data_IF_474828450426
#
_entry.id   IF_474828450426
#
_cell.length_a   1.000
_cell.length_b   1.000
_cell.length_c   1.000
_cell.angle_alpha   90.00
_cell.angle_beta   90.00
_cell.angle_gamma   90.00
#
_symmetry.space_group_name_H-M   'P 1'
#
loop_
_entity.id
_entity.type
_entity.pdbx_description
1 polymer ?
#
# COMPACT_ATOMS: atom_id res chain seq x y z
N UNK A 1 -36.08 5.18 15.56
CA UNK A 1 -35.41 4.24 14.69
C UNK A 1 -34.33 3.81 14.80
N UNK A 2 -34.93 2.73 16.42
CA UNK A 2 -33.44 1.94 17.15
C UNK A 2 -32.85 0.72 16.66
N UNK A 3 -31.85 0.88 15.98
CA UNK A 3 -31.01 -0.91 15.52
C UNK A 3 -30.69 -1.05 16.95
N UNK A 4 -31.64 -2.41 17.18
CA UNK A 4 -31.49 -3.30 18.41
C UNK A 4 -30.50 -4.16 18.32
N UNK A 5 -28.86 -3.84 18.94
CA UNK A 5 -28.07 -4.78 19.14
C UNK A 5 -28.74 -5.93 19.80
N UNK A 6 -28.39 -6.70 18.91
CA UNK A 6 -28.34 -8.73 19.49
C UNK A 6 -27.36 -8.44 20.11
N UNK A 7 -27.59 -9.22 21.60
CA UNK A 7 -26.55 -9.91 22.40
C UNK A 7 -26.03 -11.42 21.71
N UNK A 8 -24.71 -11.11 22.42
CA UNK A 8 -23.69 -12.25 22.39
C UNK A 8 -24.13 -12.66 23.15
N UNK A 9 -24.65 -14.40 22.86
CA UNK A 9 -24.62 -15.25 24.30
C UNK A 9 -23.73 -16.20 23.59
N UNK A 10 -22.48 -16.71 24.14
CA UNK A 10 -21.60 -17.95 24.50
C UNK A 10 -22.04 -19.11 24.59
N UNK A 11 -23.14 -19.64 23.57
CA UNK A 11 -23.34 -21.06 23.98
C UNK A 11 -21.91 -22.08 22.86
N UNK A 12 -21.45 -22.82 23.78
CA UNK A 12 -20.37 -23.71 22.41
C UNK A 12 -21.60 -24.43 20.94
N UNK A 13 -21.31 -23.52 20.44
CA UNK A 13 -22.35 -23.61 19.21
C UNK A 13 -21.59 -23.83 17.71
N UNK A 14 -21.55 -24.96 17.17
CA UNK A 14 -20.72 -25.07 16.03
C UNK A 14 -21.39 -23.71 15.10
N UNK A 15 -20.12 -22.79 14.50
CA UNK A 15 -20.82 -22.04 13.28
C UNK A 15 -21.13 -22.48 12.12
N UNK A 16 -22.29 -22.80 11.84
CA UNK A 16 -22.73 -22.83 10.55
C UNK A 16 -22.40 -21.64 9.61
N UNK A 17 -21.93 -21.97 8.38
CA UNK A 17 -21.95 -20.99 7.69
C UNK A 17 -22.49 -21.45 5.99
N UNK A 18 -23.09 -20.31 5.07
CA UNK A 18 -23.13 -21.05 3.51
C UNK A 18 -21.76 -20.33 3.09
N UNK A 19 -20.86 -20.57 2.11
CA UNK A 19 -20.00 -20.13 1.12
C UNK A 19 -20.17 -19.07 0.80
N UNK A 20 -19.60 -17.82 0.68
CA UNK A 20 -20.01 -16.51 0.12
C UNK A 20 -18.84 -16.79 -1.44
N UNK A 21 -19.62 -16.29 -2.34
CA UNK A 21 -19.18 -16.44 -3.73
C UNK A 21 -18.13 -15.07 -3.78
N UNK A 22 -17.85 -14.05 -3.03
CA UNK A 22 -17.44 -12.87 -2.84
C UNK A 22 -16.98 -12.60 -1.06
N UNK A 23 -15.60 -12.76 -0.79
CA UNK A 23 -15.62 -12.33 0.70
C UNK A 23 -15.64 -10.48 0.96
N UNK A 24 -15.27 -10.40 2.11
CA UNK A 24 -15.39 -8.55 2.22
C UNK A 24 -14.08 -8.14 1.73
N UNK A 25 -13.70 -7.32 1.92
CA UNK A 25 -12.66 -6.55 1.24
C UNK A 25 -11.77 -5.87 2.69
N UNK A 26 -10.33 -5.40 2.08
CA UNK A 26 -9.83 -5.56 3.17
C UNK A 26 -9.80 -4.34 4.31
N UNK A 27 -10.67 -3.30 3.61
CA UNK A 27 -11.31 -1.96 4.52
C UNK A 27 -12.62 -2.65 5.34
N UNK A 28 -13.27 -3.80 5.37
CA UNK A 28 -14.51 -4.63 6.07
C UNK A 28 -14.04 -4.99 7.03
N UNK A 29 -12.08 -5.90 6.60
CA UNK A 29 -12.33 -6.77 7.60
C UNK A 29 -11.41 -6.17 9.21
N UNK A 30 -10.33 -5.12 8.43
CA UNK A 30 -9.82 -4.40 9.73
C UNK A 30 -9.95 -2.91 9.54
N UNK A 31 -10.25 -2.52 10.61
CA UNK A 31 -10.16 -0.55 10.67
C UNK A 31 -8.69 0.13 10.49
N UNK A 32 -7.50 -0.77 10.89
CA UNK A 32 -6.31 -0.25 10.47
C UNK A 32 -5.94 0.11 9.09
N UNK A 33 -6.81 -0.98 7.82
CA UNK A 33 -5.86 -0.77 6.88
C UNK A 33 -7.17 1.07 6.56
N UNK A 34 -8.14 1.07 6.95
CA UNK A 34 -8.92 2.47 6.93
C UNK A 34 -7.69 3.64 7.07
N UNK A 35 -7.47 3.75 8.13
CA UNK A 35 -6.09 4.81 9.04
C UNK A 35 -4.92 4.70 7.54
N UNK A 36 -4.47 3.38 7.37
CA UNK A 36 -3.35 3.19 6.31
C UNK A 36 -3.69 4.08 4.94
N UNK A 37 -5.03 4.07 4.38
CA UNK A 37 -5.27 4.50 3.43
C UNK A 37 -5.63 5.92 3.23
N UNK A 38 -5.97 6.36 4.38
CA UNK A 38 -6.09 8.19 4.93
C UNK A 38 -4.96 8.46 5.01
N UNK A 39 -3.89 7.84 5.54
CA UNK A 39 -2.48 8.22 5.78
C UNK A 39 -1.99 8.66 4.54
N UNK A 40 -2.07 7.87 3.46
CA UNK A 40 -1.27 8.07 1.75
C UNK A 40 -1.91 9.11 1.54
N UNK A 41 -3.49 8.99 1.55
CA UNK A 41 -3.98 9.92 0.69
C UNK A 41 -3.93 11.46 1.37
N UNK A 42 -3.76 11.82 2.43
CA UNK A 42 -3.01 12.93 3.96
C UNK A 42 -1.91 13.13 2.83
N UNK A 43 -0.53 12.26 2.86
CA UNK A 43 0.83 12.54 2.21
C UNK A 43 0.60 13.14 0.84
N UNK A 44 -0.06 12.41 0.12
CA UNK A 44 -0.41 12.81 -1.67
C UNK A 44 -1.27 14.33 -1.80
N UNK A 45 -1.76 14.87 -0.51
CA UNK A 45 -2.66 15.53 -0.52
C UNK A 45 -1.47 17.00 -0.39
N UNK A 46 -0.72 16.96 1.06
CA UNK A 46 0.56 17.66 1.27
C UNK A 46 1.16 17.73 0.48
N UNK A 47 1.70 17.00 -0.51
CA UNK A 47 2.57 17.21 -1.41
C UNK A 47 2.13 18.06 -2.91
N UNK A 48 0.55 17.46 -3.20
CA UNK A 48 0.07 18.79 -4.02
C UNK A 48 0.01 20.22 -3.66
N UNK A 49 -0.27 19.62 -2.30
CA UNK A 49 -0.49 21.73 -1.74
C UNK A 49 0.93 22.26 -1.66
N UNK A 50 1.76 21.61 -1.93
CA UNK A 50 2.96 22.14 -1.70
C UNK A 50 4.02 22.19 -3.67
N UNK A 51 2.96 21.61 -3.89
CA UNK A 51 3.32 21.99 -5.64
C UNK A 51 2.17 22.96 -5.90
N UNK A 52 1.27 23.50 -5.78
CA UNK A 52 0.52 24.86 -5.93
C UNK A 52 1.14 25.84 -5.35
N UNK A 53 1.29 25.54 -3.97
CA UNK A 53 2.67 26.57 -3.51
C UNK A 53 3.87 27.23 -4.38
N UNK A 54 4.60 26.52 -4.33
CA UNK A 54 5.89 26.48 -5.41
C UNK A 54 5.34 26.69 -6.94
N UNK A 55 4.35 26.60 -7.59
CA UNK A 55 3.76 27.15 -8.62
C UNK A 55 3.50 28.17 -8.62
N UNK A 56 2.29 28.82 -7.77
CA UNK A 56 1.67 29.70 -7.10
C UNK A 56 3.16 31.21 -6.88
N UNK A 57 3.77 30.84 -6.54
CA UNK A 57 5.20 32.07 -5.94
C UNK A 57 6.22 31.46 -7.23
N UNK A 58 6.29 30.85 -7.96
CA UNK A 58 7.26 30.77 -9.39
C UNK A 58 6.77 31.40 -10.16
N UNK A 59 5.03 31.08 -9.93
CA UNK A 59 4.86 32.34 -10.97
C UNK A 59 4.76 33.73 -10.86
N UNK A 60 5.12 34.25 -9.41
CA UNK A 60 5.41 35.52 -9.17
C UNK A 60 6.48 36.19 -9.17
N UNK A 61 7.41 35.19 -8.96
CA UNK A 61 8.99 35.64 -9.51
C UNK A 61 9.36 35.76 -10.83
N UNK A 62 8.69 34.81 -11.65
CA UNK A 62 8.66 34.91 -12.73
C UNK A 62 9.58 33.98 -13.53
N UNK A 63 9.73 32.91 -12.47
CA UNK A 63 10.97 31.49 -12.95
C UNK A 63 9.65 30.84 -14.13
N UNK A 64 8.68 30.88 -13.92
CA UNK A 64 7.97 29.55 -14.56
C UNK A 64 8.43 30.13 -16.14
N UNK A 65 9.53 30.74 -16.89
CA UNK A 65 9.76 31.64 -18.25
C UNK A 65 10.78 30.14 -18.82
N UNK A 66 10.68 30.30 -20.23
CA UNK A 66 11.88 29.43 -20.82
C UNK A 66 13.05 30.27 -20.91
N UNK A 67 12.88 31.87 -20.98
CA UNK A 67 14.05 32.50 -20.54
C UNK A 67 14.54 32.14 -19.74
N UNK A 68 13.75 32.27 -18.12
CA UNK A 68 14.66 31.80 -17.10
C UNK A 68 15.18 30.30 -17.20
N UNK A 69 15.03 29.32 -17.76
CA UNK A 69 15.59 28.38 -17.84
C UNK A 69 16.79 28.47 -18.46
N UNK A 70 16.54 29.08 -19.87
CA UNK A 70 18.01 29.22 -20.62
C UNK A 70 19.50 29.56 -20.37
N UNK A 71 18.81 30.83 -18.98
CA UNK A 71 19.76 31.83 -18.19
C UNK A 71 20.43 30.60 -17.06
N UNK A 72 19.70 30.06 -16.29
CA UNK A 72 19.98 29.33 -15.57
C UNK A 72 20.91 27.47 -15.81
N UNK A 73 20.34 26.86 -17.20
CA UNK A 73 20.92 25.71 -17.01
C UNK A 73 21.80 25.62 -18.35
N UNK A 74 22.15 27.37 -18.89
CA UNK A 74 22.47 27.20 -20.19
C UNK A 74 22.08 26.36 -21.66
N UNK A 75 21.02 25.62 -21.59
CA UNK A 75 20.54 24.48 -22.34
C UNK A 75 18.63 24.25 -21.81
N UNK A 76 17.87 24.22 -23.44
CA UNK A 76 16.99 24.34 -23.59
C UNK A 76 16.63 22.95 -23.68
N UNK A 77 17.04 21.87 -23.18
CA UNK A 77 16.87 20.70 -23.52
C UNK A 77 15.93 19.98 -22.14
N UNK A 78 15.59 18.62 -22.68
CA UNK A 78 14.14 18.73 -21.70
C UNK A 78 14.89 18.71 -20.25
N UNK A 79 15.60 17.79 -19.74
CA UNK A 79 16.67 17.72 -18.47
C UNK A 79 16.66 19.53 -17.86
N UNK A 80 17.51 19.81 -18.20
CA UNK A 80 17.29 21.54 -17.93
C UNK A 80 15.88 22.21 -17.65
N UNK A 81 15.06 21.91 -18.61
CA UNK A 81 13.48 22.44 -18.43
C UNK A 81 12.91 21.48 -17.09
N UNK A 82 12.74 20.29 -17.25
CA UNK A 82 12.70 19.12 -15.77
C UNK A 82 13.16 19.95 -14.62
N UNK A 83 14.35 20.42 -14.58
CA UNK A 83 14.94 20.14 -13.06
C UNK A 83 14.88 21.80 -13.05
N UNK A 84 14.58 22.73 -13.92
CA UNK A 84 15.31 24.52 -13.41
C UNK A 84 13.49 25.09 -13.69
N UNK A 85 12.63 24.69 -14.34
CA UNK A 85 11.23 25.48 -14.81
C UNK A 85 10.57 25.80 -13.24
N UNK A 86 10.69 26.40 -12.95
CA UNK A 86 9.62 27.71 -11.88
C UNK A 86 10.35 27.11 -10.54
N UNK A 87 11.43 27.20 -10.53
CA UNK A 87 12.62 26.77 -9.50
C UNK A 87 12.43 27.82 -8.70
N UNK A 88 12.58 27.94 -7.25
CA UNK A 88 12.20 28.91 -6.41
C UNK A 88 13.82 28.46 -5.48
N UNK A 89 14.66 30.09 -5.41
CA UNK A 89 15.66 29.75 -4.51
C UNK A 89 15.59 30.13 -3.44
N UNK A 90 15.42 30.12 -2.20
CA UNK A 90 15.65 30.87 -1.00
C UNK A 90 16.67 31.25 -0.39
N UNK A 91 17.44 32.29 -0.36
CA UNK A 91 19.02 32.71 -0.20
C UNK A 91 19.25 32.36 1.23
N UNK A 92 19.59 31.23 2.24
CA UNK A 92 20.04 31.51 3.29
C UNK A 92 20.88 32.77 3.42
N UNK A 93 21.30 34.20 4.30
CA UNK A 93 21.67 35.16 4.66
C UNK A 93 23.35 34.60 4.48
N UNK A 94 24.18 35.30 3.41
CA UNK A 94 25.70 35.27 3.76
C UNK A 94 26.05 35.69 5.23
N UNK A 95 26.46 35.10 6.16
CA UNK A 95 27.78 35.23 6.73
C UNK A 95 28.47 34.20 7.55
N UNK A 96 29.83 34.66 7.21
CA UNK A 96 30.91 33.60 6.77
C UNK A 96 31.02 33.37 8.39
N UNK A 97 30.52 33.11 9.21
CA UNK A 97 30.37 32.56 10.38
C UNK A 97 29.64 31.41 10.54
N UNK A 98 29.02 30.92 9.92
CA UNK A 98 27.27 30.59 9.76
C UNK A 98 27.95 28.80 9.33
N UNK A 99 28.81 28.45 8.92
CA UNK A 99 29.40 27.36 8.55
C UNK A 99 28.59 26.00 9.36
N UNK A 100 27.83 25.83 10.04
CA UNK A 100 26.85 25.07 10.82
C UNK A 100 25.78 25.21 10.86
N UNK A 101 24.57 25.76 9.56
CA UNK A 101 23.14 25.54 9.24
C UNK A 101 23.48 24.76 8.46
N UNK A 102 24.45 23.95 7.76
CA UNK A 102 23.88 22.86 6.80
C UNK A 102 23.34 21.69 7.67
N UNK A 103 23.08 21.30 9.02
CA UNK A 103 22.01 20.58 10.28
C UNK A 103 20.73 21.24 9.77
N UNK A 104 20.40 22.59 9.72
CA UNK A 104 19.15 22.90 9.19
C UNK A 104 18.88 22.40 7.47
N UNK A 105 19.38 22.48 6.84
CA UNK A 105 19.04 22.13 5.56
C UNK A 105 18.61 20.56 5.29
N UNK A 106 19.57 19.97 5.89
CA UNK A 106 19.54 18.44 5.89
C UNK A 106 17.89 18.42 7.06
N UNK A 107 17.64 18.37 8.19
CA UNK A 107 16.34 18.12 9.18
C UNK A 107 15.43 18.81 8.31
N UNK A 108 15.13 19.94 7.50
CA UNK A 108 14.08 20.36 6.45
C UNK A 108 13.65 19.23 5.63
N UNK A 109 15.63 18.83 5.10
CA UNK A 109 15.07 17.68 3.94
C UNK A 109 14.67 16.55 4.49
N UNK A 110 14.72 16.14 5.77
CA UNK A 110 14.69 14.89 6.37
C UNK A 110 13.20 14.67 6.94
N UNK A 111 12.63 15.64 6.89
CA UNK A 111 11.25 16.25 7.62
C UNK A 111 10.46 15.85 6.45
N UNK A 112 10.43 16.41 5.23
CA UNK A 112 9.92 16.35 4.11
C UNK A 112 9.74 14.78 3.05
N UNK A 113 10.68 14.63 3.20
CA UNK A 113 11.27 13.27 3.08
C UNK A 113 10.96 11.80 3.39
N UNK A 114 10.75 12.39 5.01
CA UNK A 114 9.65 11.06 6.16
C UNK A 114 8.93 10.96 5.73
N UNK A 115 8.24 12.39 5.46
CA UNK A 115 6.74 12.21 5.24
C UNK A 115 6.18 11.66 4.18
N UNK A 116 7.19 11.50 2.95
CA UNK A 116 7.01 11.10 1.59
C UNK A 116 7.36 9.49 2.04
N UNK A 117 8.25 8.68 2.28
CA UNK A 117 8.61 7.65 3.13
C UNK A 117 7.17 7.14 3.77
N UNK A 118 7.10 8.00 4.92
CA UNK A 118 5.45 7.66 5.66
C UNK A 118 4.50 7.05 4.56
N UNK A 119 4.48 7.98 3.91
CA UNK A 119 3.44 7.38 2.47
C UNK A 119 3.38 6.03 2.18
N UNK A 120 4.73 5.45 1.64
CA UNK A 120 5.46 4.62 0.95
C UNK A 120 5.18 3.27 1.58
N UNK A 121 5.65 3.96 2.70
CA UNK A 121 5.87 2.45 3.92
C UNK A 121 4.21 1.67 3.93
N UNK A 122 3.35 3.07 4.45
CA UNK A 122 1.89 2.43 4.60
C UNK A 122 1.03 1.71 3.26
N UNK A 123 2.53 2.64 1.79
CA UNK A 123 1.79 1.58 0.87
C UNK A 123 1.97 0.10 1.02
N UNK A 124 3.02 -0.26 0.94
CA UNK A 124 4.15 -1.28 1.64
C UNK A 124 2.99 -2.47 2.18
N UNK A 125 2.63 -1.69 3.50
CA UNK A 125 2.01 -2.95 4.43
C UNK A 125 1.13 -3.21 4.06
N UNK A 126 -0.06 -2.46 2.93
CA UNK A 126 -1.22 -3.11 2.30
C UNK A 126 -0.68 -3.54 1.23
N UNK A 127 0.26 -3.66 0.28
CA UNK A 127 0.70 -4.65 -0.24
C UNK A 127 1.33 -6.29 -0.27
N UNK A 128 1.62 -5.91 1.27
CA UNK A 128 1.87 -7.05 2.17
C UNK A 128 0.74 -7.70 2.28
N UNK A 129 -0.06 -7.65 2.97
CA UNK A 129 -1.49 -7.58 2.96
C UNK A 129 -2.53 -8.43 1.95
N UNK A 130 -2.19 -7.83 0.97
CA UNK A 130 -2.57 -7.95 -0.28
C UNK A 130 -2.52 -9.84 -1.06
N UNK A 131 -0.54 -9.43 -0.70
CA UNK A 131 -0.12 -10.97 -1.54
C UNK A 131 -0.28 -11.90 -0.29
N UNK A 132 -0.03 -11.94 0.90
CA UNK A 132 -0.84 -12.67 2.15
C UNK A 132 -1.84 -13.26 1.92
N UNK A 133 -2.78 -12.89 1.30
CA UNK A 133 -4.01 -13.34 0.98
C UNK A 133 -4.14 -13.72 -0.45
N UNK A 134 -3.40 -13.36 -1.27
CA UNK A 134 -3.64 -14.11 -2.33
C UNK A 134 -2.05 -15.52 -2.34
N UNK A 135 -1.99 -15.56 -1.38
CA UNK A 135 -0.93 -16.89 -0.95
C UNK A 135 -1.51 -17.94 -0.36
N UNK A 136 -2.79 -16.90 0.78
CA UNK A 136 -3.80 -17.90 1.18
C UNK A 136 -4.65 -18.52 -0.07
N UNK A 137 -5.37 -17.88 -0.87
CA UNK A 137 -5.79 -17.82 -1.72
C UNK A 137 -5.29 -19.52 -3.04
N UNK A 138 -4.33 -19.68 -2.71
CA UNK A 138 -3.58 -20.77 -3.77
C UNK A 138 -4.07 -21.89 -2.96
N UNK A 139 -4.66 -21.99 -1.55
CA UNK A 139 -4.74 -23.06 -0.73
C UNK A 139 -5.87 -23.97 -1.65
N UNK A 140 -6.77 -23.03 -1.95
CA UNK A 140 -7.84 -23.51 -2.82
C UNK A 140 -7.38 -24.29 -4.49
N UNK A 141 -6.51 -23.86 -4.82
CA UNK A 141 -6.51 -24.29 -6.07
C UNK A 141 -5.12 -25.20 -6.50
N UNK A 142 -4.14 -24.95 -6.21
CA UNK A 142 -2.45 -25.61 -6.12
C UNK A 142 -1.92 -25.79 -5.06
N UNK A 143 -2.21 -25.20 -3.37
CA UNK A 143 -1.91 -25.32 -2.70
C UNK A 143 -0.48 -24.20 -2.13
N UNK A 144 -1.61 -23.74 -0.75
CA UNK A 144 -0.28 -22.80 -0.48
C UNK A 144 1.07 -23.57 -0.18
N UNK A 145 2.41 -23.27 -0.17
CA UNK A 145 3.47 -24.01 -0.15
C UNK A 145 3.99 -23.50 1.53
N UNK A 146 3.71 -23.93 2.91
CA UNK A 146 4.92 -24.00 3.80
C UNK A 146 6.27 -23.48 3.58
N UNK A 147 6.72 -24.69 2.78
CA UNK A 147 7.86 -24.44 2.13
C UNK A 147 9.02 -23.74 1.06
N UNK A 148 7.78 -22.91 0.36
CA UNK A 148 8.19 -21.82 -0.27
C UNK A 148 8.91 -20.92 0.61
N UNK A 149 10.38 -20.33 0.50
CA UNK A 149 10.97 -19.43 0.90
C UNK A 149 9.95 -18.37 0.55
N UNK A 150 9.83 -17.07 2.03
CA UNK A 150 9.38 -16.04 1.41
C UNK A 150 9.80 -14.99 0.61
N UNK A 151 11.06 -15.49 0.19
CA UNK A 151 11.64 -14.48 -1.23
C UNK A 151 11.56 -14.94 -2.36
N UNK A 152 11.06 -16.43 -2.60
CA UNK A 152 10.59 -16.43 -3.95
C UNK A 152 9.34 -16.16 -4.33
N UNK A 153 8.71 -16.47 -3.68
CA UNK A 153 6.77 -15.63 -3.37
C UNK A 153 6.89 -14.26 -3.36
N UNK A 154 7.46 -13.48 -2.95
CA UNK A 154 7.74 -11.80 -3.33
C UNK A 154 8.01 -12.16 -4.66
N UNK A 155 9.06 -12.09 -4.99
CA UNK A 155 9.43 -11.86 -6.41
C UNK A 155 8.47 -11.90 -7.38
N UNK A 156 7.32 -12.95 -7.15
CA UNK A 156 6.22 -13.28 -8.18
C UNK A 156 5.32 -12.08 -8.10
N UNK A 157 5.05 -11.53 -7.34
CA UNK A 157 3.77 -10.27 -6.94
C UNK A 157 3.87 -9.42 -7.61
N UNK A 158 3.16 -8.80 -8.60
CA UNK A 158 3.38 -7.54 -9.47
C UNK A 158 3.11 -6.48 -8.57
N UNK A 159 2.25 -6.87 -7.18
CA UNK A 159 2.11 -5.61 -6.16
C UNK A 159 3.67 -5.09 -5.75
N UNK A 160 4.60 -6.34 -5.42
CA UNK A 160 5.93 -5.68 -4.71
C UNK A 160 6.72 -5.66 -6.11
N UNK A 161 6.76 -5.68 -7.00
CA UNK A 161 7.41 -4.89 -8.51
C UNK A 161 7.11 -3.55 -8.85
N UNK A 162 5.51 -3.22 -8.20
CA UNK A 162 5.22 -2.16 -8.60
C UNK A 162 5.81 -1.25 -7.76
N UNK A 163 5.59 -1.15 -6.27
CA UNK A 163 5.62 -0.56 -5.02
C UNK A 163 7.74 -0.32 -4.91
N UNK A 164 8.65 -1.79 -5.21
CA UNK A 164 9.88 -1.64 -5.58
C UNK A 164 10.11 -0.42 -6.28
N UNK A 165 9.51 -0.13 -7.34
CA UNK A 165 9.63 0.89 -8.20
C UNK A 165 9.23 2.19 -8.05
N UNK A 166 8.19 2.40 -7.10
CA UNK A 166 8.20 3.38 -6.70
C UNK A 166 9.10 3.65 -5.46
N UNK A 167 9.91 2.75 -4.77
CA UNK A 167 10.38 3.18 -3.93
C UNK A 167 12.12 3.48 -4.63
N UNK A 168 12.17 3.03 -5.06
CA UNK A 168 13.52 3.86 -5.80
C UNK A 168 13.34 4.61 -6.74
N UNK A 169 12.25 5.12 -7.55
CA UNK A 169 12.17 6.67 -8.27
C UNK A 169 11.52 7.62 -7.61
N UNK A 170 10.83 7.47 -6.17
CA UNK A 170 10.21 8.89 -5.62
C UNK A 170 11.29 8.95 -4.52
N UNK A 171 12.43 8.41 -4.03
CA UNK A 171 13.62 9.14 -3.41
C UNK A 171 14.32 9.86 -4.39
N UNK A 172 14.74 9.42 -5.41
CA UNK A 172 15.33 9.87 -6.90
C UNK A 172 15.13 11.02 -7.09
N UNK A 173 13.72 11.27 -7.58
CA UNK A 173 13.08 12.75 -8.03
C UNK A 173 13.48 13.53 -7.25
N UNK A 174 13.10 13.21 -5.65
CA UNK A 174 13.25 14.05 -4.91
C UNK A 174 14.48 14.76 -4.45
N UNK A 175 15.60 13.65 -4.67
CA UNK A 175 16.88 14.31 -4.67
C UNK A 175 16.83 15.73 -5.80
N UNK A 176 16.42 16.23 -7.10
CA UNK A 176 16.11 16.82 -7.89
C UNK A 176 14.93 18.07 -7.39
N UNK A 177 13.88 17.97 -6.41
CA UNK A 177 12.57 18.17 -6.11
C UNK A 177 13.28 19.41 -5.23
N UNK A 178 14.41 18.84 -3.90
CA UNK A 178 14.60 19.82 -3.37
C UNK A 178 16.07 19.74 -2.89
N UNK A 179 16.91 21.04 -2.83
CA UNK A 179 18.35 21.02 -2.66
C UNK A 179 18.22 22.22 -1.68
N UNK A 180 19.09 21.47 -0.15
CA UNK A 180 19.31 22.30 1.13
C UNK A 180 20.49 22.64 1.50
N UNK A 181 21.85 22.00 0.22
CA UNK A 181 23.22 22.14 0.68
C UNK A 181 23.55 23.90 1.12
N UNK A 182 23.55 24.70 0.15
CA UNK A 182 23.81 25.93 0.34
C UNK A 182 22.40 27.22 0.31
N UNK A 183 21.57 26.47 -0.58
CA UNK A 183 20.19 27.18 -0.18
C UNK A 183 19.46 26.30 -0.18
N UNK A 184 18.21 27.14 0.21
CA UNK A 184 16.62 26.02 -0.43
C UNK A 184 16.48 26.22 -1.53
N UNK A 185 16.88 25.37 -2.31
CA UNK A 185 16.13 25.21 -3.93
C UNK A 185 15.01 24.11 -3.97
N UNK A 186 13.91 24.91 -4.55
CA UNK A 186 12.92 24.10 -4.37
C UNK A 186 12.57 23.79 -6.07
N UNK A 187 12.36 23.09 -6.82
CA UNK A 187 12.10 22.81 -8.57
C UNK A 187 10.51 22.12 -8.84
N UNK A 188 9.82 23.09 -9.44
CA UNK A 188 8.23 22.50 -9.60
C UNK A 188 8.45 21.41 -10.32
N UNK A 189 8.88 21.27 -11.35
CA UNK A 189 8.47 19.95 -11.89
C UNK A 189 8.88 18.32 -11.51
N UNK A 190 9.95 18.45 -10.68
CA UNK A 190 10.26 17.40 -9.97
C UNK A 190 8.94 17.25 -9.08
N UNK A 191 8.84 18.28 -8.10
CA UNK A 191 7.39 18.22 -7.09
C UNK A 191 5.94 17.48 -7.99
N UNK A 192 5.64 18.42 -8.44
CA UNK A 192 4.83 17.96 -9.56
C UNK A 192 4.43 16.36 -9.67
N UNK A 193 6.12 15.63 -10.48
CA UNK A 193 6.31 14.18 -10.59
C UNK A 193 5.95 13.46 -9.42
N UNK A 194 6.49 13.53 -8.15
CA UNK A 194 5.98 13.05 -7.09
C UNK A 194 4.90 13.12 -6.48
N UNK A 195 4.05 14.20 -7.11
CA UNK A 195 2.86 14.61 -6.69
C UNK A 195 1.73 13.55 -7.25
N UNK A 196 2.13 13.38 -8.17
CA UNK A 196 1.52 12.45 -9.79
C UNK A 196 1.77 10.75 -9.19
N UNK A 197 3.05 10.45 -8.75
CA UNK A 197 3.27 9.41 -7.90
C UNK A 197 2.79 9.40 -6.75
N UNK A 198 2.48 9.75 -6.18
CA UNK A 198 2.45 9.73 -4.95
C UNK A 198 0.03 9.19 -5.28
N UNK A 199 -0.11 10.52 -6.00
CA UNK A 199 -1.29 9.82 -6.33
C UNK A 199 -1.61 8.65 -7.18
N UNK A 200 -0.82 8.13 -7.91
CA UNK A 200 -0.75 6.68 -8.32
C UNK A 200 -0.49 5.67 -7.52
N UNK A 201 0.29 6.22 -6.51
CA UNK A 201 0.10 5.26 -5.67
C UNK A 201 -1.19 5.05 -4.84
N UNK A 202 -1.63 6.48 -4.18
CA UNK A 202 -2.48 6.54 -3.37
C UNK A 202 -4.11 5.74 -4.01
N UNK A 203 -4.02 5.82 -4.89
CA UNK A 203 -5.31 5.07 -6.37
C UNK A 203 -5.03 4.05 -6.12
N UNK A 204 -3.69 3.22 -6.16
CA UNK A 204 -3.11 1.80 -5.79
C UNK A 204 -3.53 1.14 -4.76
N UNK A 205 -3.24 2.03 -3.39
CA UNK A 205 -3.50 1.49 -2.29
C UNK A 205 -5.13 1.17 -2.37
N UNK A 206 -6.02 2.37 -2.68
CA UNK A 206 -7.49 2.73 -2.56
C UNK A 206 -8.24 1.19 -3.45
N UNK A 207 -7.25 0.96 -4.22
CA UNK A 207 -7.69 -0.13 -5.46
C UNK A 207 -7.46 -1.46 -5.04
N UNK A 208 -6.55 -1.58 -3.84
CA UNK A 208 -5.69 -3.12 -3.19
C UNK A 208 -7.17 -2.99 -1.98
N UNK A 209 -7.16 -2.00 -1.57
CA UNK A 209 -8.14 -1.95 -0.10
C UNK A 209 -9.66 -2.16 -0.28
N UNK A 210 -10.25 -2.16 -1.65
CA UNK A 210 -11.61 -2.02 -2.51
C UNK A 210 -11.24 -3.10 -2.52
N UNK A 211 -10.80 -4.03 -3.15
CA UNK A 211 -10.53 -5.22 -3.94
C UNK A 211 -11.09 -6.28 -3.19
N UNK A 212 -12.53 -6.72 -3.44
CA UNK A 212 -12.71 -8.37 -2.85
C UNK A 212 -12.60 -9.70 -3.54
N UNK A 213 -12.05 -10.00 -2.80
CA UNK A 213 -11.12 -11.39 -3.42
C UNK A 213 -12.11 -12.41 -3.55
N UNK A 214 -12.45 -12.91 -4.84
CA UNK A 214 -13.18 -13.96 -4.92
C UNK A 214 -13.21 -15.40 -4.51
N UNK A 215 -14.17 -16.33 -4.45
CA UNK A 215 -14.22 -17.53 -4.03
C UNK A 215 -14.74 -17.50 -2.53
N UNK A 216 -14.93 -19.07 -2.22
CA UNK A 216 -15.40 -19.47 -1.32
C UNK A 216 -14.66 -18.96 0.14
N UNK A 217 -13.37 -19.45 0.01
CA UNK A 217 -12.39 -19.48 1.14
C UNK A 217 -12.28 -18.08 1.91
N UNK A 218 -12.92 -18.05 3.30
CA UNK A 218 -12.65 -16.63 3.62
C UNK A 218 -11.49 -16.13 3.77
N UNK A 219 -11.74 -14.76 3.60
CA UNK A 219 -10.25 -13.69 3.81
C UNK A 219 -9.50 -13.75 5.12
N UNK A 220 -8.56 -13.37 4.84
CA UNK A 220 -7.93 -13.11 6.30
C UNK A 220 -6.70 -12.00 6.15
N UNK A 221 -6.45 -11.80 4.69
CA UNK A 221 -5.48 -10.70 4.65
C UNK A 221 -4.39 -10.56 5.70
N UNK A 222 -3.88 -11.69 5.89
CA UNK A 222 -2.56 -11.29 6.80
C UNK A 222 -2.79 -11.35 8.35
N UNK A 223 -4.11 -11.44 8.49
CA UNK A 223 -4.78 -11.38 10.28
C UNK A 223 -3.96 -13.20 10.63
N UNK A 224 -3.21 -13.45 11.44
CA UNK A 224 -2.04 -14.47 11.35
C UNK A 224 -3.42 -15.18 12.99
N UNK A 225 -4.30 -14.81 13.94
CA UNK A 225 -5.69 -14.95 14.33
C UNK A 225 -6.44 -16.00 13.64
N UNK A 226 -6.86 -15.04 12.39
CA UNK A 226 -8.01 -15.27 11.75
C UNK A 226 -7.58 -16.74 11.04
N UNK A 227 -6.19 -16.66 10.60
CA UNK A 227 -5.42 -17.96 9.41
C UNK A 227 -5.54 -19.13 10.04
N UNK A 228 -4.35 -18.91 11.42
CA UNK A 228 -4.53 -19.98 12.41
C UNK A 228 -5.90 -20.81 12.82
N UNK A 229 -7.07 -19.73 12.99
CA UNK A 229 -8.32 -20.49 13.42
C UNK A 229 -8.66 -21.42 12.34
N UNK A 230 -8.54 -21.48 11.12
CA UNK A 230 -8.77 -21.90 9.80
C UNK A 230 -7.96 -23.22 9.13
N UNK A 231 -7.10 -23.04 9.83
CA UNK A 231 -5.83 -24.05 9.69
C UNK A 231 -6.38 -25.17 10.61
N UNK A 232 -7.28 -26.29 10.17
CA UNK A 232 -7.43 -27.91 11.15
C UNK A 232 -6.42 -28.84 11.12
N UNK A 233 -5.16 -28.49 10.11
CA UNK A 233 -4.35 -29.70 10.10
C UNK A 233 -2.90 -29.51 9.49
N UNK A 234 -1.95 -29.69 9.88
CA UNK A 234 -0.76 -29.06 9.49
C UNK A 234 0.17 -30.09 9.33
N UNK A 235 0.29 -30.32 8.20
CA UNK A 235 0.89 -31.13 6.93
C UNK A 235 2.35 -30.55 6.56
N UNK A 236 3.38 -31.28 6.38
CA UNK A 236 4.48 -30.71 5.90
C UNK A 236 4.25 -30.75 4.53
N UNK A 237 4.39 -29.13 4.01
CA UNK A 237 4.82 -29.05 2.46
C UNK A 237 3.76 -27.88 1.98
N UNK A 238 2.83 -28.68 1.51
CA UNK A 238 1.57 -27.79 1.21
C UNK A 238 0.10 -27.99 1.88
N UNK A 239 -0.41 -26.62 2.20
CA UNK A 239 -1.93 -26.66 2.66
C UNK A 239 -2.40 -26.56 1.39
N UNK A 240 -4.04 -27.56 1.22
CA UNK A 240 -4.70 -27.25 0.66
C UNK A 240 -6.16 -26.55 1.72
N UNK A 241 -7.24 -26.06 0.76
CA UNK A 241 -8.31 -25.77 1.59
C UNK A 241 -9.59 -26.03 0.86
N UNK A 242 -10.54 -26.72 1.30
CA UNK A 242 -11.82 -27.09 0.91
C UNK A 242 -12.94 -28.29 1.62
N UNK A 243 -13.66 -28.85 0.93
CA UNK A 243 -14.54 -29.70 1.32
C UNK A 243 -13.64 -30.92 1.95
N UNK A 244 -14.30 -31.31 2.97
CA UNK A 244 -13.81 -32.36 3.83
C UNK A 244 -14.82 -33.61 3.93
N UNK A 245 -16.30 -33.12 3.37
CA UNK A 245 -16.93 -34.21 3.01
C UNK A 245 -18.05 -34.17 4.07
N UNK A 246 -18.95 -34.90 4.22
CA UNK A 246 -20.43 -34.70 5.06
C UNK A 246 -20.15 -34.91 6.58
N UNK A 247 -20.55 -34.16 7.11
CA UNK A 247 -21.04 -34.55 9.00
C UNK A 247 -22.50 -35.30 8.69
N UNK A 248 -23.29 -34.26 8.09
CA UNK A 248 -24.67 -34.76 8.08
C UNK A 248 -25.26 -34.82 6.79
N UNK A 249 -26.47 -35.03 6.48
CA UNK A 249 -27.13 -35.12 4.88
C UNK A 249 -27.31 -33.41 4.20
N UNK A 250 -27.02 -32.51 5.27
CA UNK A 250 -27.06 -31.47 5.13
C UNK A 250 -26.41 -30.46 5.41
N UNK A 251 -25.17 -30.82 6.29
CA UNK A 251 -24.04 -29.99 7.05
C UNK A 251 -22.85 -30.54 6.17
N UNK A 252 -22.04 -30.50 6.40
CA UNK A 252 -20.66 -30.33 5.60
C UNK A 252 -19.68 -29.81 6.33
N UNK A 253 -18.05 -30.33 6.43
CA UNK A 253 -17.20 -29.48 6.67
C UNK A 253 -15.91 -29.36 5.73
N UNK A 254 -15.77 -27.59 6.07
CA UNK A 254 -14.56 -26.98 5.52
C UNK A 254 -13.19 -26.98 6.62
N UNK A 255 -12.18 -27.22 5.72
CA UNK A 255 -10.84 -27.33 6.74
C UNK A 255 -9.91 -27.19 5.56
N UNK A 256 -8.54 -27.89 6.18
CA UNK A 256 -7.34 -27.88 5.69
C UNK A 256 -6.90 -29.31 5.22
N UNK A 257 -6.14 -29.31 4.47
CA UNK A 257 -5.38 -30.50 4.34
C UNK A 257 -4.58 -30.60 3.60
N UNK A 258 -3.26 -31.77 3.73
CA UNK A 258 -2.04 -31.98 3.02
C UNK A 258 -2.33 -32.48 1.33
N UNK A 259 -3.57 -33.44 1.44
CA UNK A 259 -3.82 -33.39 -0.17
C UNK A 259 -4.92 -32.52 -0.99
N UNK A 260 -5.47 -32.17 -2.29
CA UNK A 260 -6.04 -31.50 -2.41
C UNK A 260 -7.98 -31.81 -2.13
N UNK A 261 -8.18 -30.77 -1.86
CA UNK A 261 -9.57 -31.14 -1.32
C UNK A 261 -10.32 -30.58 -2.97
N UNK A 262 -12.41 -31.19 -2.67
CA UNK A 262 -12.72 -30.66 -3.36
C UNK A 262 -13.17 -29.22 -2.83
N UNK A 263 -13.86 -28.84 -4.42
CA UNK A 263 -14.16 -27.27 -4.02
C UNK A 263 -15.64 -27.27 -2.95
N UNK A 264 -15.80 -26.30 -2.32
CA UNK A 264 -16.84 -26.10 -1.59
C UNK A 264 -18.24 -25.69 -2.72
N UNK A 265 -19.19 -26.95 -2.19
CA UNK A 265 -20.64 -26.31 -2.86
C UNK A 265 -21.80 -25.27 -1.87
N UNK A 266 -22.03 -24.54 -2.86
CA UNK A 266 -22.76 -23.46 -2.50
C UNK A 266 -24.33 -23.62 -1.97
N UNK A 267 -24.36 -24.87 -1.82
CA UNK A 267 -25.93 -25.17 -1.58
C UNK A 267 -25.94 -25.79 0.03
N UNK A 268 -25.12 -26.35 0.11
CA UNK A 268 -24.62 -27.11 1.96
C UNK A 268 -24.01 -25.70 3.06
N UNK A 269 -24.20 -26.36 4.28
CA UNK A 269 -23.92 -25.02 5.24
C UNK A 269 -22.88 -26.16 5.50
N UNK A 270 -21.38 -25.21 5.73
CA UNK A 270 -20.34 -25.90 6.58
C UNK A 270 -19.70 -25.32 8.01
N UNK A 271 -19.54 -26.39 8.80
CA UNK A 271 -18.69 -25.77 9.93
C UNK A 271 -17.39 -25.73 8.91
N UNK A 272 -16.63 -24.91 9.73
CA UNK A 272 -15.32 -24.10 10.17
C UNK A 272 -14.95 -22.75 8.83
N UNK A 273 -16.17 -22.48 8.15
CA UNK A 273 -15.86 -20.93 7.80
C UNK A 273 -16.12 -19.62 8.65
N UNK A 274 -15.24 -20.06 9.65
CA UNK A 274 -15.21 -18.59 10.46
C UNK A 274 -14.61 -17.42 9.68
N UNK A 275 -15.06 -16.21 8.91
CA UNK A 275 -14.91 -15.20 8.56
C UNK A 275 -15.07 -14.39 9.44
#
# INVERSE_FOLDING_TARGET
MQAKQSGFQRSTGAFLAVPLRRQLGMKDLSPRTKVLTKTIWFVSALVAIWTVIVAGVGRRTGTCSAAYVRDTAHALNFIGIWQNYCQIIIRAWKDAYTERRDWLGLIVHSVIFGIICLGLHCAEVLTEMARDEAIWRRATTIGASLKLGSTKSTALSWQCWILFIFKCIVPWIFGYALDTTLSIIMNLLPILTIAALLLLLALLAEFLVCHRPRGSQPATFGNVEALVSLIDDWQDGKIFWGDKGAVTETIRKAGTSGQRLADLRMTFLYYGLRG
#
